data_IF_799384235672
#
_entry.id   IF_799384235672
#
_cell.length_a   1.000
_cell.length_b   1.000
_cell.length_c   1.000
_cell.angle_alpha   90.00
_cell.angle_beta   90.00
_cell.angle_gamma   90.00
#
_symmetry.space_group_name_H-M   'P 1'
#
loop_
_entity.id
_entity.type
_entity.pdbx_description
1 polymer ?
#
# COMPACT_ATOMS: atom_id res chain seq x y z
N UNK A 1 13.32 -32.33 -11.65
CA UNK A 1 13.44 -31.44 -11.57
C UNK A 1 13.53 -29.85 -11.31
N UNK A 2 13.15 -29.22 -12.68
CA UNK A 2 14.05 -28.07 -13.02
C UNK A 2 13.09 -27.15 -12.31
N UNK A 3 14.34 -26.82 -11.09
CA UNK A 3 14.31 -25.52 -10.55
C UNK A 3 14.37 -24.22 -11.95
N UNK A 4 12.84 -23.76 -11.89
CA UNK A 4 13.32 -22.62 -12.52
C UNK A 4 13.97 -21.47 -11.95
N UNK A 5 14.95 -21.00 -12.69
CA UNK A 5 16.02 -20.02 -12.33
C UNK A 5 14.66 -18.45 -11.75
N UNK A 6 13.84 -18.84 -12.46
CA UNK A 6 12.74 -17.38 -12.32
C UNK A 6 12.26 -16.80 -11.34
N UNK A 7 11.81 -18.05 -10.60
CA UNK A 7 10.76 -17.64 -9.62
C UNK A 7 11.04 -17.69 -8.13
N UNK A 8 12.27 -17.10 -8.06
CA UNK A 8 12.97 -16.71 -6.56
C UNK A 8 13.73 -15.44 -6.84
N UNK A 9 13.90 -15.04 -7.86
CA UNK A 9 15.06 -13.71 -8.40
C UNK A 9 14.30 -12.44 -8.08
N UNK A 10 12.98 -12.43 -8.25
CA UNK A 10 12.48 -10.84 -7.87
C UNK A 10 11.50 -11.10 -6.59
N UNK A 11 11.01 -12.11 -5.82
CA UNK A 11 10.99 -12.26 -4.90
C UNK A 11 10.48 -11.22 -3.72
N UNK A 12 9.47 -11.09 -3.64
CA UNK A 12 8.72 -10.44 -2.84
C UNK A 12 7.20 -9.50 -3.90
N UNK A 13 6.58 -9.87 -2.73
CA UNK A 13 4.81 -9.13 -3.23
C UNK A 13 5.55 -7.88 -4.00
N UNK A 14 6.36 -7.63 -4.19
CA UNK A 14 6.88 -6.06 -5.15
C UNK A 14 6.88 -6.45 -7.00
N UNK A 15 6.71 -5.69 -7.17
CA UNK A 15 6.50 -5.91 -9.03
C UNK A 15 7.26 -6.74 -9.73
N UNK A 16 8.31 -6.98 -8.89
CA UNK A 16 8.71 -8.36 -9.43
C UNK A 16 8.60 -10.17 -8.95
N UNK A 17 7.66 -9.94 -8.11
CA UNK A 17 7.32 -11.31 -7.58
C UNK A 17 6.08 -11.89 -8.49
N UNK A 18 5.48 -11.24 -9.75
CA UNK A 18 4.44 -11.17 -10.58
C UNK A 18 5.45 -11.34 -11.80
N UNK A 19 6.25 -11.11 -12.10
CA UNK A 19 7.67 -11.19 -13.37
C UNK A 19 7.81 -12.56 -13.91
N UNK A 20 7.95 -12.45 -15.00
CA UNK A 20 7.84 -13.82 -16.22
C UNK A 20 8.57 -14.97 -15.62
N UNK A 21 9.25 -14.76 -14.12
CA UNK A 21 10.07 -16.17 -13.84
C UNK A 21 8.99 -16.90 -12.60
N UNK A 22 8.26 -16.13 -12.55
CA UNK A 22 7.15 -16.85 -11.73
C UNK A 22 5.91 -17.75 -12.36
N UNK A 23 5.92 -17.73 -13.82
CA UNK A 23 4.90 -17.88 -14.43
C UNK A 23 5.53 -19.70 -15.63
N UNK A 24 5.23 -20.62 -14.92
CA UNK A 24 5.63 -21.51 -15.57
C UNK A 24 4.12 -22.41 -16.21
N UNK A 25 4.54 -22.93 -17.35
CA UNK A 25 3.24 -23.79 -18.52
C UNK A 25 2.39 -24.11 -17.37
N UNK A 26 2.72 -24.40 -15.61
CA UNK A 26 1.49 -25.13 -15.11
C UNK A 26 1.09 -24.09 -13.82
N UNK A 27 1.22 -22.93 -14.06
CA UNK A 27 1.00 -21.74 -13.06
C UNK A 27 2.06 -21.74 -11.92
N UNK A 28 1.35 -20.31 -11.12
CA UNK A 28 2.55 -20.15 -10.14
C UNK A 28 2.40 -21.22 -8.93
N UNK A 29 3.00 -21.14 -8.23
CA UNK A 29 3.19 -22.44 -6.98
C UNK A 29 4.00 -21.43 -5.74
N UNK A 30 3.18 -21.59 -4.71
CA UNK A 30 3.82 -20.54 -3.58
C UNK A 30 4.64 -21.93 -2.48
N UNK A 31 5.70 -21.22 -2.02
CA UNK A 31 6.83 -22.26 -1.27
C UNK A 31 6.95 -21.06 -0.13
N UNK A 32 7.22 -21.80 1.39
CA UNK A 32 7.31 -21.19 2.36
C UNK A 32 8.78 -21.04 2.97
N UNK A 33 9.90 -20.59 2.60
CA UNK A 33 10.70 -20.77 2.68
C UNK A 33 11.71 -19.99 3.91
N UNK A 34 12.40 -20.63 4.62
CA UNK A 34 13.06 -19.83 5.79
C UNK A 34 14.16 -18.64 5.59
N UNK A 35 14.21 -17.68 6.07
CA UNK A 35 14.75 -16.49 5.79
C UNK A 35 16.26 -16.88 6.10
N UNK A 36 16.80 -17.74 7.15
CA UNK A 36 18.25 -18.72 7.18
C UNK A 36 18.41 -19.41 5.96
N UNK A 37 17.38 -19.60 5.34
CA UNK A 37 18.06 -21.02 4.36
C UNK A 37 19.19 -20.29 3.44
N UNK A 38 20.06 -22.07 3.48
CA UNK A 38 21.51 -22.16 2.78
C UNK A 38 21.42 -21.37 1.17
N UNK A 39 21.92 -20.77 0.57
CA UNK A 39 22.15 -20.30 -0.14
C UNK A 39 21.25 -19.09 -0.54
N UNK A 40 20.23 -18.71 -0.08
CA UNK A 40 19.58 -17.83 -0.02
C UNK A 40 20.22 -16.21 0.77
N UNK A 41 20.01 -15.15 0.03
CA UNK A 41 20.57 -13.87 0.43
C UNK A 41 19.43 -13.02 0.45
N UNK A 42 19.73 -11.87 1.53
CA UNK A 42 18.58 -10.56 1.27
C UNK A 42 20.09 -9.46 1.37
N UNK A 43 19.72 -8.95 -0.38
CA UNK A 43 20.76 -7.93 -1.09
C UNK A 43 20.50 -6.70 -0.17
N UNK A 44 21.69 -6.08 0.90
CA UNK A 44 21.89 -4.73 1.27
C UNK A 44 20.64 -4.01 2.08
N UNK A 45 20.59 -2.97 2.31
CA UNK A 45 19.71 -2.18 2.87
C UNK A 45 18.82 -1.38 2.34
N UNK A 46 17.39 -1.40 2.25
CA UNK A 46 16.16 -0.74 1.81
C UNK A 46 16.94 0.85 1.88
N UNK A 47 16.76 1.68 0.70
CA UNK A 47 17.12 2.94 0.73
C UNK A 47 16.29 3.62 -0.07
N UNK A 48 14.80 3.80 -0.27
CA UNK A 48 13.86 4.08 -0.75
C UNK A 48 13.28 5.10 -0.43
N UNK A 49 13.16 6.28 -1.26
CA UNK A 49 11.80 7.28 -1.31
C UNK A 49 11.17 7.62 0.38
N UNK A 50 10.26 6.66 0.57
CA UNK A 50 9.90 6.46 1.89
C UNK A 50 9.61 4.79 2.15
N UNK A 51 8.88 5.00 3.25
CA UNK A 51 8.44 3.34 3.87
C UNK A 51 9.92 3.27 4.46
N UNK A 52 11.46 3.87 4.78
CA UNK A 52 12.32 3.76 5.50
C UNK A 52 12.69 2.54 6.40
N UNK A 53 11.64 2.53 7.64
CA UNK A 53 11.38 1.40 8.65
C UNK A 53 10.97 0.71 7.92
N UNK A 54 10.44 0.08 6.69
CA UNK A 54 10.51 -1.38 6.78
C UNK A 54 11.86 -2.28 6.22
N UNK A 55 11.24 -3.45 5.72
CA UNK A 55 12.61 -4.01 5.52
C UNK A 55 12.82 -4.86 3.88
N UNK A 56 12.01 -4.26 2.92
CA UNK A 56 11.84 -4.12 1.41
C UNK A 56 13.30 -4.41 1.14
N UNK A 57 13.74 -5.61 0.59
CA UNK A 57 14.83 -5.33 -0.01
C UNK A 57 15.19 -6.61 -0.97
N UNK A 58 15.84 -6.57 -2.02
CA UNK A 58 16.17 -7.75 -3.32
C UNK A 58 16.82 -8.95 -1.96
N UNK A 59 15.96 -10.10 -2.90
CA UNK A 59 16.38 -11.45 -2.15
C UNK A 59 16.93 -12.14 -3.50
N UNK A 60 18.00 -12.73 -3.38
CA UNK A 60 18.74 -13.71 -4.52
C UNK A 60 18.90 -14.97 -3.63
N UNK A 61 18.25 -16.06 -4.38
CA UNK A 61 18.59 -17.81 -3.69
C UNK A 61 19.74 -18.00 -4.91
N UNK A 62 20.57 -18.91 -4.73
CA UNK A 62 21.30 -19.68 -5.35
C UNK A 62 21.52 -20.94 -4.78
N UNK A 63 20.98 -21.70 -5.56
CA UNK A 63 20.77 -23.42 -4.87
C UNK A 63 19.95 -23.46 -3.90
N UNK A 64 19.16 -23.17 -3.60
CA UNK A 64 18.12 -23.02 -2.13
C UNK A 64 17.35 -24.19 -2.23
N UNK A 65 17.59 -25.11 -1.60
CA UNK A 65 17.07 -26.28 -1.38
C UNK A 65 15.89 -26.33 -0.55
N UNK A 66 14.57 -26.66 -0.84
CA UNK A 66 13.16 -26.49 0.13
C UNK A 66 12.36 -27.90 0.11
N UNK A 67 11.87 -28.14 0.84
CA UNK A 67 11.62 -29.45 1.36
C UNK A 67 9.95 -29.20 0.57
N UNK A 68 9.59 -30.46 0.10
CA UNK A 68 8.15 -30.56 -0.05
C UNK A 68 6.94 -30.30 0.54
N UNK A 69 7.40 -30.57 1.62
CA UNK A 69 6.25 -30.25 2.73
C UNK A 69 6.38 -29.00 3.14
N UNK A 70 7.49 -27.61 2.86
CA UNK A 70 7.09 -26.33 2.39
C UNK A 70 6.27 -25.82 1.48
N UNK A 71 5.48 -26.56 0.31
CA UNK A 71 4.91 -25.88 -0.68
C UNK A 71 3.29 -25.81 0.00
N UNK A 72 3.05 -24.48 -0.51
CA UNK A 72 1.68 -24.01 0.34
C UNK A 72 0.57 -24.62 -1.20
N UNK A 73 0.01 -25.51 -0.39
CA UNK A 73 -1.32 -25.62 -1.58
C UNK A 73 -0.56 -26.81 -2.33
N UNK A 74 -1.67 -27.10 -3.53
CA UNK A 74 -1.25 -28.13 -5.01
C UNK A 74 -0.07 -27.47 -5.78
N UNK A 75 0.65 -27.65 -6.59
CA UNK A 75 1.10 -27.17 -7.60
C UNK A 75 0.48 -26.71 -8.50
N UNK A 76 1.09 -25.54 -8.59
CA UNK A 76 -0.17 -24.40 -9.75
C UNK A 76 -1.55 -23.86 -8.93
N UNK A 77 -1.95 -24.12 -8.12
CA UNK A 77 -2.99 -23.47 -7.02
C UNK A 77 -1.74 -21.86 -6.55
N UNK A 78 -1.20 -21.72 -6.69
CA UNK A 78 -0.69 -20.36 -5.73
C UNK A 78 -0.92 -18.96 -6.10
N UNK A 79 -1.76 -18.89 -7.81
CA UNK A 79 -2.24 -17.73 -7.98
C UNK A 79 -3.61 -17.76 -6.78
N UNK A 80 -4.15 -18.40 -6.78
CA UNK A 80 -5.72 -18.74 -6.26
C UNK A 80 -5.33 -18.82 -5.03
N UNK A 81 -4.74 -19.10 -4.51
CA UNK A 81 -3.67 -19.07 -2.87
C UNK A 81 -3.67 -17.35 -2.41
N UNK A 82 -2.72 -16.80 -3.61
CA UNK A 82 -2.38 -15.63 -3.18
C UNK A 82 -3.57 -14.55 -3.13
N UNK A 83 -4.46 -14.28 -4.12
CA UNK A 83 -5.89 -14.10 -4.34
C UNK A 83 -6.92 -14.13 -3.29
N UNK A 84 -7.00 -15.39 -3.16
CA UNK A 84 -8.51 -15.62 -1.86
C UNK A 84 -7.58 -15.20 -0.52
N UNK A 85 -6.35 -15.39 -0.29
CA UNK A 85 -6.03 -15.23 1.42
C UNK A 85 -4.83 -13.91 1.16
N UNK A 86 -3.96 -13.82 0.37
CA UNK A 86 -2.94 -12.61 0.71
C UNK A 86 -3.26 -11.23 0.44
N UNK A 87 -4.03 -11.29 -1.00
CA UNK A 87 -4.75 -10.09 -1.27
C UNK A 87 -5.33 -8.91 -0.82
N UNK A 88 -6.47 -9.77 -0.04
CA UNK A 88 -7.70 -9.25 0.63
C UNK A 88 -6.74 -8.55 1.84
N UNK A 89 -6.18 -9.16 2.77
CA UNK A 89 -5.04 -8.71 3.97
C UNK A 89 -4.55 -7.58 3.31
N UNK A 90 -3.45 -7.63 2.23
CA UNK A 90 -2.47 -6.51 1.74
C UNK A 90 -3.16 -5.30 1.94
N UNK A 91 -4.35 -5.78 0.47
CA UNK A 91 -4.91 -4.24 0.18
C UNK A 91 -5.67 -3.13 1.17
N UNK A 92 -6.44 -4.38 2.31
CA UNK A 92 -7.18 -3.43 3.52
C UNK A 92 -6.26 -2.89 4.27
N UNK A 93 -4.88 -3.69 4.68
CA UNK A 93 -3.21 -2.83 5.61
C UNK A 93 -3.20 -2.02 4.86
N UNK A 94 -2.64 -1.95 3.90
CA UNK A 94 -2.21 -0.57 2.86
C UNK A 94 -3.15 0.05 3.06
N UNK A 95 -4.87 -0.28 3.11
CA UNK A 95 -5.47 0.91 2.86
C UNK A 95 -5.54 1.67 4.50
N UNK A 96 -5.46 0.59 5.44
CA UNK A 96 -5.02 1.20 6.95
C UNK A 96 -4.19 2.11 7.32
N UNK A 97 -2.62 1.37 6.60
CA UNK A 97 -1.86 2.08 6.79
C UNK A 97 -1.55 3.73 5.71
N UNK A 98 -2.46 3.81 4.73
CA UNK A 98 -2.48 5.12 4.14
C UNK A 98 -3.37 5.61 5.11
N UNK A 99 -4.47 5.50 5.91
CA UNK A 99 -5.26 6.44 7.00
C UNK A 99 -4.51 6.96 7.78
N UNK A 100 -3.70 6.49 8.94
CA UNK A 100 -2.83 6.13 9.75
C UNK A 100 -1.98 7.37 8.99
N UNK A 101 -0.95 7.47 7.85
CA UNK A 101 -0.59 8.26 7.29
C UNK A 101 -1.35 9.73 7.63
N UNK A 102 -2.26 9.78 6.58
CA UNK A 102 -3.49 10.75 7.00
C UNK A 102 -3.82 11.41 8.07
N UNK A 103 -4.21 10.74 8.63
CA UNK A 103 -4.57 10.55 10.31
C UNK A 103 -2.74 11.59 11.16
N UNK A 104 -2.26 11.03 10.93
CA UNK A 104 -1.27 12.09 11.28
C UNK A 104 -0.63 12.81 10.72
N UNK A 105 -0.57 12.92 9.42
CA UNK A 105 -0.31 14.33 8.68
C UNK A 105 -1.31 15.30 8.96
N UNK A 106 -2.79 15.31 9.38
CA UNK A 106 -3.64 16.01 9.73
C UNK A 106 -3.52 16.82 11.04
N UNK A 107 -3.08 15.84 11.78
CA UNK A 107 -2.73 15.64 13.83
C UNK A 107 -1.47 17.37 13.21
N UNK A 108 -0.60 17.06 12.61
CA UNK A 108 0.58 17.84 12.73
C UNK A 108 0.06 19.08 12.26
N UNK A 109 -0.32 19.30 10.75
CA UNK A 109 -1.19 20.59 10.35
C UNK A 109 -1.77 21.33 11.25
N UNK A 110 -3.16 20.32 11.86
CA UNK A 110 -3.48 21.06 12.92
C UNK A 110 -2.95 22.54 13.96
N UNK A 111 -1.89 21.05 14.84
CA UNK A 111 -1.03 21.91 15.69
C UNK A 111 0.04 22.51 14.95
N UNK A 112 0.33 22.76 13.96
CA UNK A 112 1.16 23.60 13.11
C UNK A 112 0.32 24.98 13.22
N UNK A 113 -0.77 24.83 12.52
CA UNK A 113 -1.62 26.17 12.52
C UNK A 113 -2.47 26.64 13.88
N UNK A 114 -2.55 25.67 14.85
CA UNK A 114 -2.85 26.32 16.08
C UNK A 114 -1.63 27.38 17.18
N UNK A 115 -0.12 26.86 16.79
CA UNK A 115 0.72 27.20 17.70
C UNK A 115 1.98 28.51 16.46
N UNK A 116 1.33 28.28 15.41
CA UNK A 116 1.97 29.72 14.47
C UNK A 116 1.46 30.53 14.28
N UNK A 117 1.89 32.02 15.01
CA UNK A 117 1.33 33.24 15.12
C UNK A 117 2.19 34.00 14.13
N UNK A 118 1.13 34.76 13.28
CA UNK A 118 1.67 35.90 12.76
C UNK A 118 1.97 37.19 13.43
N UNK A 119 2.99 37.45 13.77
CA UNK A 119 3.20 38.45 14.65
C UNK A 119 2.96 40.48 14.33
N UNK A 120 2.59 40.17 12.93
CA UNK A 120 2.10 41.41 12.58
C UNK A 120 0.34 41.51 12.73
N UNK A 121 0.23 40.44 12.62
CA UNK A 121 -1.36 40.69 12.76
C UNK A 121 -1.78 39.89 14.20
N UNK A 122 -1.35 39.52 15.02
CA UNK A 122 -1.69 39.51 16.42
C UNK A 122 -1.89 37.52 16.85
N UNK A 123 -2.45 37.01 15.19
CA UNK A 123 -3.02 35.46 15.59
C UNK A 123 -2.27 34.70 14.97
N UNK A 124 -3.25 33.61 14.95
CA UNK A 124 -2.39 32.03 15.08
C UNK A 124 -3.18 32.02 13.38
N UNK A 125 -2.02 30.81 12.69
CA UNK A 125 -2.69 30.54 11.56
C UNK A 125 -4.13 29.63 11.56
N UNK A 126 -4.98 29.11 12.16
CA UNK A 126 -6.14 28.77 13.08
C UNK A 126 -6.78 29.87 13.03
N UNK A 127 -6.53 30.87 13.33
CA UNK A 127 -8.05 32.24 13.22
C UNK A 127 -8.07 32.51 11.68
N UNK A 128 -7.20 32.61 10.51
CA UNK A 128 -7.42 33.08 9.56
C UNK A 128 -8.36 32.18 9.09
N UNK A 129 -9.58 32.42 7.99
CA UNK A 129 -10.29 31.44 7.58
C UNK A 129 -10.01 30.61 6.51
N UNK A 130 -8.78 31.27 5.41
CA UNK A 130 -8.49 30.98 4.40
C UNK A 130 -7.82 29.37 5.09
N UNK A 131 -6.45 29.31 6.00
CA UNK A 131 -6.09 28.06 6.49
C UNK A 131 -6.75 27.12 6.91
N UNK A 132 -8.10 27.75 7.74
CA UNK A 132 -8.98 27.08 8.66
C UNK A 132 -9.84 26.22 7.99
N UNK A 133 -9.83 26.77 6.25
CA UNK A 133 -11.10 26.01 5.27
C UNK A 133 -10.26 25.06 4.74
N UNK A 134 -9.14 25.51 4.55
CA UNK A 134 -8.04 24.19 3.55
C UNK A 134 -7.73 23.03 4.69
N UNK A 135 -7.68 23.22 6.16
CA UNK A 135 -7.10 22.14 7.06
C UNK A 135 -8.70 21.42 7.02
N UNK A 136 -9.63 22.02 7.21
CA UNK A 136 -11.06 21.58 6.89
C UNK A 136 -11.86 20.40 5.84
N UNK A 137 -11.00 20.54 5.02
CA UNK A 137 -11.20 19.71 3.46
C UNK A 137 -10.10 18.57 3.66
N UNK A 138 -9.10 18.72 4.51
CA UNK A 138 -8.19 17.36 4.09
C UNK A 138 -8.45 16.56 5.75
N UNK A 139 -9.29 17.09 6.82
CA UNK A 139 -9.58 16.41 7.38
C UNK A 139 -11.30 15.67 6.96
N UNK A 140 -11.69 16.12 6.24
CA UNK A 140 -13.10 15.56 5.88
C UNK A 140 -12.64 14.34 4.71
N UNK A 141 -11.65 14.91 4.22
CA UNK A 141 -11.00 13.54 3.43
C UNK A 141 -11.03 12.70 3.90
N UNK A 142 -9.82 12.74 4.77
CA UNK A 142 -9.58 11.96 6.51
C UNK A 142 -10.46 10.82 6.56
N UNK A 143 -11.97 11.56 6.81
CA UNK A 143 -12.81 10.96 7.38
C UNK A 143 -13.48 10.22 6.50
N UNK A 144 -13.72 10.73 5.40
CA UNK A 144 -14.68 9.69 3.94
C UNK A 144 -13.67 8.05 4.03
N UNK A 145 -12.27 8.84 4.11
CA UNK A 145 -11.40 6.92 4.07
C UNK A 145 -11.64 6.42 5.17
N UNK A 146 -11.71 6.63 6.42
CA UNK A 146 -11.92 6.13 7.64
C UNK A 146 -13.07 5.58 7.41
N UNK A 147 -14.21 6.37 7.15
CA UNK A 147 -15.75 5.63 7.06
C UNK A 147 -15.91 3.95 5.95
N UNK A 148 -15.31 4.40 4.61
CA UNK A 148 -15.26 3.68 3.72
C UNK A 148 -14.14 2.57 4.13
N UNK A 149 -13.33 2.47 5.01
CA UNK A 149 -12.39 1.36 5.59
C UNK A 149 -13.21 0.58 6.48
N UNK A 150 -14.08 1.37 7.29
CA UNK A 150 -14.98 0.74 8.08
C UNK A 150 -16.30 0.16 7.17
N UNK A 151 -16.58 0.51 6.48
CA UNK A 151 -17.54 -0.40 5.75
C UNK A 151 -16.95 -1.46 4.72
N UNK A 152 -15.95 -1.39 4.42
CA UNK A 152 -15.43 -2.85 4.12
C UNK A 152 -15.13 -4.13 4.68
N UNK A 153 -14.19 -3.51 6.03
CA UNK A 153 -14.11 -4.00 6.78
C UNK A 153 -15.53 -5.16 7.68
N UNK A 154 -16.58 -4.08 7.72
CA UNK A 154 -18.12 -4.75 7.77
C UNK A 154 -18.06 -5.93 6.44
N UNK A 155 -18.17 -5.26 5.66
CA UNK A 155 -18.62 -6.10 4.17
C UNK A 155 -17.72 -7.94 4.30
N UNK A 156 -16.34 -7.52 4.72
CA UNK A 156 -15.78 -8.49 4.75
C UNK A 156 -15.97 -9.84 5.79
N UNK A 157 -16.60 -9.30 7.34
CA UNK A 157 -16.92 -9.83 8.43
C UNK A 157 -17.84 -10.75 8.35
N UNK A 158 -18.86 -9.93 7.64
CA UNK A 158 -20.43 -10.39 7.19
C UNK A 158 -20.34 -11.07 5.53
N UNK A 159 -19.39 -11.66 5.30
CA UNK A 159 -19.54 -11.89 3.92
C UNK A 159 -20.53 -11.48 3.01
N UNK A 160 -20.80 -9.90 3.02
CA UNK A 160 -21.35 -9.12 2.47
C UNK A 160 -21.06 -9.39 0.48
N UNK A 161 -21.90 -9.36 0.35
CA UNK A 161 -21.92 -10.15 -1.67
C UNK A 161 -20.56 -8.99 -2.53
N UNK A 162 -20.86 -7.65 -1.70
CA UNK A 162 -19.86 -6.92 -2.63
C UNK A 162 -18.45 -6.78 -2.42
N UNK A 163 -18.12 -7.41 -1.15
CA UNK A 163 -16.91 -7.62 0.10
C UNK A 163 -15.76 -7.58 -0.79
N UNK A 164 -15.52 -8.21 -2.25
CA UNK A 164 -14.56 -8.19 -2.40
C UNK A 164 -14.27 -7.03 -3.77
N UNK A 165 -15.10 -6.58 -4.04
CA UNK A 165 -15.55 -5.23 -5.00
C UNK A 165 -14.54 -4.41 -3.95
N UNK A 166 -15.45 -3.74 -2.66
CA UNK A 166 -15.09 -3.01 -1.50
C UNK A 166 -13.55 -3.15 -1.01
N UNK A 167 -12.70 -4.34 -1.36
CA UNK A 167 -11.63 -4.41 -0.91
C UNK A 167 -10.65 -3.85 -1.85
N UNK A 168 -11.12 -3.86 -2.92
CA UNK A 168 -10.30 -3.56 -4.08
C UNK A 168 -10.45 -1.78 -4.43
N UNK A 169 -11.41 -1.14 -4.26
CA UNK A 169 -11.74 0.12 -4.16
C UNK A 169 -11.30 0.81 -2.54
N UNK A 170 -11.35 -0.07 -1.69
CA UNK A 170 -10.87 1.05 -0.53
C UNK A 170 -8.92 1.16 -0.49
N UNK A 171 -8.72 0.07 -0.96
CA UNK A 171 -7.00 0.50 -1.33
C UNK A 171 -6.43 1.86 -2.28
N UNK A 172 -7.58 1.85 -3.83
CA UNK A 172 -7.40 2.99 -4.55
C UNK A 172 -7.72 4.12 -4.08
N UNK A 173 -9.04 3.67 -3.19
CA UNK A 173 -9.29 5.33 -2.67
C UNK A 173 -8.43 5.83 -1.23
N UNK A 174 -7.82 5.17 -0.58
CA UNK A 174 -7.03 5.36 -0.03
C UNK A 174 -5.78 5.75 0.01
N UNK A 175 -4.47 5.22 -1.47
CA UNK A 175 -3.79 5.24 -2.21
C UNK A 175 -3.37 6.61 -2.58
N UNK A 176 -4.98 7.23 -2.98
CA UNK A 176 -4.80 8.73 -3.99
C UNK A 176 -5.43 9.52 -2.87
N UNK A 177 -6.28 9.48 -1.82
CA UNK A 177 -6.31 10.13 -0.74
C UNK A 177 -5.42 10.79 0.11
N UNK A 178 -4.48 9.31 0.59
CA UNK A 178 -3.10 10.11 1.24
C UNK A 178 -2.37 10.87 0.37
N UNK A 179 -2.04 10.65 -0.71
CA UNK A 179 -0.96 11.67 -1.88
C UNK A 179 -1.97 12.86 -2.07
N UNK A 180 -2.85 13.28 -1.75
CA UNK A 180 -3.50 14.44 -1.83
C UNK A 180 -3.61 14.88 -0.05
N UNK A 181 -4.01 14.37 0.62
CA UNK A 181 -4.21 15.04 2.13
C UNK A 181 -2.26 15.46 2.05
N UNK A 182 -1.51 14.21 2.15
CA UNK A 182 -0.22 14.81 2.06
C UNK A 182 0.36 16.17 1.56
N UNK A 183 -0.03 16.01 0.00
CA UNK A 183 0.34 17.76 -0.99
C UNK A 183 -0.59 18.67 0.06
N UNK A 184 -1.85 18.72 0.16
CA UNK A 184 -2.65 19.65 1.14
C UNK A 184 -1.78 19.95 2.46
N UNK A 185 -1.49 19.35 3.32
CA UNK A 185 -0.64 19.26 4.42
C UNK A 185 0.85 20.01 4.28
N UNK A 186 1.57 19.94 3.17
CA UNK A 186 2.41 20.40 2.62
C UNK A 186 2.60 21.74 2.40
N UNK A 187 1.55 22.10 1.61
CA UNK A 187 1.06 22.84 1.31
C UNK A 187 0.37 24.12 2.47
N UNK A 188 -0.41 23.73 3.10
CA UNK A 188 -0.89 24.53 4.19
C UNK A 188 0.11 24.62 5.40
N UNK A 189 1.15 24.19 5.32
CA UNK A 189 2.65 24.25 6.60
C UNK A 189 3.40 24.88 5.68
N UNK A 190 3.18 25.25 4.58
CA UNK A 190 4.57 25.82 3.93
C UNK A 190 5.77 25.36 3.98
N UNK A 191 6.85 26.58 3.96
CA UNK A 191 8.05 25.84 4.60
C UNK A 191 8.81 25.13 5.81
N UNK A 192 8.07 25.21 6.67
CA UNK A 192 8.00 24.25 7.97
C UNK A 192 7.82 22.85 7.40
N UNK A 193 6.74 22.39 6.44
CA UNK A 193 6.54 21.39 6.54
C UNK A 193 8.15 20.80 5.31
N UNK A 194 9.26 21.41 5.01
CA UNK A 194 10.30 20.89 4.68
C UNK A 194 11.51 20.29 6.02
N UNK A 195 10.60 21.39 7.31
CA UNK A 195 11.91 20.87 8.06
C UNK A 195 11.53 19.71 8.84
N UNK A 196 12.82 18.82 9.06
CA UNK A 196 12.68 17.30 9.74
C UNK A 196 11.72 17.47 11.06
N UNK A 197 11.79 18.56 12.17
CA UNK A 197 11.46 18.39 12.71
C UNK A 197 9.87 18.57 13.20
N UNK A 198 9.28 19.06 12.00
CA UNK A 198 7.97 18.95 12.38
C UNK A 198 7.55 17.42 11.46
N UNK A 199 8.36 16.41 11.04
CA UNK A 199 7.78 14.97 10.43
C UNK A 199 7.06 15.12 9.46
N UNK A 200 6.15 16.14 8.69
CA UNK A 200 5.64 16.28 7.67
C UNK A 200 6.30 15.55 6.24
N UNK A 201 7.45 16.09 6.24
CA UNK A 201 8.31 15.54 4.97
C UNK A 201 8.07 14.14 4.85
N UNK A 202 8.51 13.54 5.90
CA UNK A 202 8.52 11.99 6.39
C UNK A 202 7.32 11.41 5.89
N UNK A 203 6.23 11.67 6.24
CA UNK A 203 4.67 11.54 6.66
C UNK A 203 4.22 11.46 4.79
N UNK A 204 4.83 12.46 4.09
CA UNK A 204 4.55 12.83 2.63
C UNK A 204 4.98 12.15 1.74
N UNK A 205 6.58 11.53 2.02
CA UNK A 205 7.12 10.54 1.61
C UNK A 205 6.62 9.24 1.78
N UNK A 206 6.17 8.57 2.63
CA UNK A 206 5.55 7.40 2.86
C UNK A 206 4.32 7.38 2.44
N UNK A 207 3.63 8.48 2.32
CA UNK A 207 1.79 8.66 1.67
C UNK A 207 2.06 8.20 0.18
N UNK A 208 3.11 8.49 -0.46
CA UNK A 208 3.38 8.53 -2.07
C UNK A 208 3.57 6.80 -1.71
N UNK A 209 3.67 5.60 -1.17
CA UNK A 209 4.12 4.22 -1.63
C UNK A 209 3.40 3.26 -1.91
N UNK A 210 1.81 3.87 -1.48
CA UNK A 210 0.85 2.98 -1.71
C UNK A 210 0.23 2.99 -2.81
N UNK A 211 0.26 4.06 -3.48
CA UNK A 211 0.34 4.28 -5.26
C UNK A 211 1.13 3.29 -6.10
N UNK A 212 2.10 3.08 -5.62
CA UNK A 212 3.20 1.99 -6.46
C UNK A 212 3.20 0.93 -6.02
N UNK A 213 2.68 0.34 -5.08
CA UNK A 213 2.65 -0.72 -4.29
C UNK A 213 1.58 -1.68 -5.07
N UNK A 214 2.16 -3.26 -6.03
CA UNK A 214 1.22 -4.29 -6.32
C UNK A 214 -0.06 -4.42 -5.42
N UNK A 215 -1.42 -4.30 -5.48
CA UNK A 215 -1.97 -3.78 -7.65
C UNK A 215 -1.49 -2.39 -7.09
N UNK A 216 -0.90 -1.92 -8.80
CA UNK A 216 -0.97 -0.45 -8.37
C UNK A 216 -2.29 0.29 -8.60
N UNK A 217 -2.20 1.52 -8.45
CA UNK A 217 -3.67 2.26 -8.57
C UNK A 217 -4.62 2.12 -9.65
N UNK A 218 -3.59 2.15 -10.40
CA UNK A 218 -4.02 2.08 -12.57
C UNK A 218 -4.97 0.37 -12.05
N UNK A 219 -4.04 -0.46 -11.98
CA UNK A 219 -4.06 -1.94 -11.98
C UNK A 219 -5.83 -2.14 -11.00
N UNK A 220 -5.90 -1.67 -9.82
CA UNK A 220 -6.87 -1.66 -9.32
C UNK A 220 -8.08 -0.88 -10.19
N UNK A 221 -7.50 0.32 -10.75
CA UNK A 221 -9.04 0.83 -11.40
C UNK A 221 -9.71 -0.54 -12.49
N UNK A 222 -8.76 -1.05 -13.40
CA UNK A 222 -8.88 -1.58 -14.37
C UNK A 222 -9.79 -2.87 -13.57
N UNK A 223 -9.10 -3.73 -12.45
CA UNK A 223 -10.05 -4.49 -11.83
C UNK A 223 -11.17 -4.42 -11.31
N UNK A 224 -11.44 -3.00 -10.92
CA UNK A 224 -12.16 -2.63 -10.37
C UNK A 224 -13.47 -2.44 -11.57
N UNK A 225 -13.30 -1.67 -12.58
CA UNK A 225 -14.00 -1.84 -13.79
C UNK A 225 -14.34 -2.83 -14.18
N UNK A 226 -13.81 -3.62 -14.40
CA UNK A 226 -14.00 -5.55 -14.87
C UNK A 226 -15.45 -5.82 -13.81
N UNK A 227 -14.74 -5.97 -12.52
CA UNK A 227 -15.79 -6.77 -11.41
C UNK A 227 -17.34 -5.73 -12.03
N UNK A 228 -17.34 -4.46 -12.17
CA UNK A 228 -18.53 -3.74 -11.90
C UNK A 228 -19.36 -3.57 -13.36
N UNK A 229 -18.25 -4.89 -14.27
CA UNK A 229 -18.84 -5.00 -15.73
C UNK A 229 -19.06 -6.23 -16.10
N UNK A 230 -19.23 -7.24 -14.75
CA UNK A 230 -19.36 -8.88 -14.70
C UNK A 230 -18.49 -9.27 -16.04
N UNK A 231 -17.13 -8.70 -15.84
CA UNK A 231 -16.06 -9.19 -16.33
C UNK A 231 -14.90 -9.93 -15.53
N UNK A 232 -14.16 -11.30 -15.70
CA UNK A 232 -13.70 -11.83 -15.11
C UNK A 232 -12.34 -10.74 -14.27
N UNK A 233 -11.73 -11.07 -13.40
CA UNK A 233 -10.56 -9.86 -12.75
C UNK A 233 -9.30 -10.12 -13.40
N UNK A 234 -8.89 -11.33 -14.38
CA UNK A 234 -7.89 -11.48 -15.17
C UNK A 234 -8.43 -12.59 -16.30
N UNK A 235 -7.76 -11.96 -17.07
CA UNK A 235 -7.50 -12.33 -18.76
C UNK A 235 -7.44 -14.12 -18.20
N UNK A 236 -7.79 -15.25 -19.32
CA UNK A 236 -6.97 -16.18 -19.70
C UNK A 236 -6.28 -16.60 -19.86
N UNK A 237 -5.64 -15.61 -20.41
CA UNK A 237 -3.91 -15.87 -20.52
C UNK A 237 -3.08 -15.63 -19.29
N UNK A 238 -3.81 -15.15 -18.13
CA UNK A 238 -2.65 -14.40 -17.15
C UNK A 238 -3.04 -15.77 -15.74
N UNK A 239 -3.93 -16.75 -16.26
CA UNK A 239 -4.01 -18.27 -15.61
C UNK A 239 -3.29 -19.10 -15.30
#
# INVERSE_FOLDING_TARGET
GGMTQGGMTQGGMTQGGMTQGGMTQGGMTLWLVPSKAQGLRVAGKFDGLGLRGNASSPVSGVDVVVPASARLGDDGAGLDIALATALPHFVVLNAALSLGIMEALVAEAGAHLARTKLQHLGQTLAELPVPRAAFARLRVRTDEVRAFLRDTLAALSTGRDDATLRTLEIKAVAAEAAAEVADGVLRLCGGAAFRKELGVERLFRDALAARAMAPTTEALHDMIGRSCLGMPLFDSADR
#
